data_IF_850749040876
#
_entry.id   IF_850749040876
#
_cell.length_a   1.000
_cell.length_b   1.000
_cell.length_c   1.000
_cell.angle_alpha   90.00
_cell.angle_beta   90.00
_cell.angle_gamma   90.00
#
_symmetry.space_group_name_H-M   'P 1'
#
loop_
_entity.id
_entity.type
_entity.pdbx_description
1 polymer ?
#
# COMPACT_ATOMS: atom_id res chain seq x y z
N UNK A 1 5.24 -37.02 -9.41
CA UNK A 1 6.19 -38.24 -9.46
C UNK A 1 6.75 -38.73 -10.80
N UNK A 2 6.01 -38.20 -11.37
CA UNK A 2 6.57 -38.49 -13.13
C UNK A 2 7.75 -37.39 -13.62
N UNK A 3 7.71 -36.38 -13.37
CA UNK A 3 8.99 -35.44 -13.15
C UNK A 3 9.91 -35.30 -12.41
N UNK A 4 9.78 -36.03 -11.33
CA UNK A 4 10.78 -36.53 -10.34
C UNK A 4 11.89 -37.66 -10.89
N UNK A 5 10.86 -38.59 -11.50
CA UNK A 5 11.30 -39.86 -12.04
C UNK A 5 12.45 -39.52 -13.16
N UNK A 6 11.76 -38.51 -14.65
CA UNK A 6 12.25 -38.20 -15.30
C UNK A 6 13.70 -36.92 -15.06
N UNK A 7 13.50 -36.69 -14.07
CA UNK A 7 15.03 -35.49 -13.69
C UNK A 7 15.82 -36.41 -12.94
N UNK A 8 15.75 -37.29 -12.17
CA UNK A 8 16.60 -38.58 -11.39
C UNK A 8 17.36 -39.38 -12.82
N UNK A 9 17.04 -39.44 -14.05
CA UNK A 9 17.63 -39.95 -14.84
C UNK A 9 18.05 -39.38 -15.57
N UNK A 10 18.80 -37.60 -15.55
CA UNK A 10 19.29 -37.10 -16.21
C UNK A 10 20.61 -37.25 -16.13
N UNK A 11 21.38 -37.13 -17.47
CA UNK A 11 22.98 -37.43 -16.89
C UNK A 11 23.29 -36.61 -16.14
N UNK A 12 24.22 -36.66 -15.12
CA UNK A 12 24.69 -35.47 -14.22
C UNK A 12 26.42 -36.08 -14.51
N UNK A 13 26.90 -34.75 -14.96
CA UNK A 13 28.32 -34.16 -14.59
C UNK A 13 29.18 -33.68 -14.10
N UNK A 14 30.16 -33.24 -13.83
CA UNK A 14 30.54 -32.06 -12.75
C UNK A 14 31.15 -31.38 -14.32
N UNK A 15 31.08 -31.30 -15.08
CA UNK A 15 31.36 -30.28 -16.37
C UNK A 15 30.33 -30.52 -17.16
N UNK A 16 30.00 -29.33 -17.82
CA UNK A 16 29.11 -28.55 -18.90
C UNK A 16 28.79 -29.72 -19.98
N UNK A 17 28.02 -29.80 -20.95
CA UNK A 17 28.58 -30.73 -22.12
C UNK A 17 29.78 -30.35 -23.09
N UNK A 18 29.79 -28.85 -22.46
CA UNK A 18 31.17 -29.03 -23.32
C UNK A 18 32.03 -28.94 -22.87
N UNK A 19 32.53 -29.47 -21.81
CA UNK A 19 33.78 -29.76 -21.16
C UNK A 19 34.54 -28.58 -20.79
N UNK A 20 34.12 -27.53 -21.03
CA UNK A 20 34.62 -26.03 -20.89
C UNK A 20 34.44 -25.76 -19.54
N UNK A 21 33.17 -25.65 -18.45
CA UNK A 21 33.04 -24.83 -17.54
C UNK A 21 31.95 -25.60 -16.47
N UNK A 22 32.33 -25.34 -15.28
CA UNK A 22 31.68 -26.38 -14.39
C UNK A 22 30.47 -26.42 -14.32
N UNK A 23 29.76 -27.36 -14.08
CA UNK A 23 27.96 -27.71 -14.06
C UNK A 23 27.42 -27.33 -12.74
N UNK A 24 27.76 -25.98 -12.48
CA UNK A 24 27.49 -25.45 -11.81
C UNK A 24 26.30 -23.97 -11.92
N UNK A 25 25.19 -24.41 -11.36
CA UNK A 25 23.51 -23.31 -11.34
C UNK A 25 23.78 -22.59 -10.45
N UNK A 26 23.31 -21.07 -10.51
CA UNK A 26 22.72 -20.14 -9.90
C UNK A 26 21.50 -19.95 -10.27
N UNK A 27 20.75 -20.19 -9.10
CA UNK A 27 19.29 -19.53 -9.55
C UNK A 27 18.42 -18.74 -8.34
N UNK A 28 17.75 -18.01 -8.45
CA UNK A 28 16.64 -16.88 -8.01
C UNK A 28 15.35 -16.98 -8.56
N UNK A 29 14.61 -15.86 -7.88
CA UNK A 29 13.31 -15.56 -7.75
C UNK A 29 13.19 -13.97 -7.77
N UNK A 30 12.39 -13.51 -8.78
CA UNK A 30 12.06 -12.28 -9.67
C UNK A 30 10.59 -11.97 -9.52
N UNK A 31 10.22 -10.60 -9.06
CA UNK A 31 8.94 -10.32 -9.15
C UNK A 31 8.57 -9.48 -10.63
N UNK A 32 7.78 -9.48 -11.34
CA UNK A 32 8.21 -8.74 -12.66
C UNK A 32 6.68 -8.21 -12.54
N UNK A 33 6.89 -6.40 -12.54
CA UNK A 33 5.86 -5.64 -12.40
C UNK A 33 5.25 -5.22 -13.71
N UNK A 34 4.74 -5.99 -14.34
CA UNK A 34 4.53 -5.81 -16.37
C UNK A 34 2.99 -6.59 -15.84
N UNK A 35 2.29 -6.11 -17.08
CA UNK A 35 1.11 -6.65 -17.29
C UNK A 35 0.96 -7.89 -17.96
N UNK A 36 0.13 -8.48 -17.76
CA UNK A 36 0.08 -9.26 -15.82
C UNK A 36 1.55 -9.21 -15.31
N UNK A 37 1.65 -8.83 -13.59
CA UNK A 37 2.21 -9.59 -13.04
C UNK A 37 2.78 -10.56 -12.69
N UNK A 38 4.30 -11.41 -12.54
CA UNK A 38 4.31 -12.88 -12.11
C UNK A 38 5.61 -12.78 -11.63
N UNK A 39 5.84 -14.40 -11.19
CA UNK A 39 7.24 -14.40 -10.62
C UNK A 39 7.90 -15.15 -11.47
N UNK A 40 9.16 -14.98 -11.97
CA UNK A 40 10.03 -15.99 -13.16
C UNK A 40 11.03 -16.44 -12.27
N UNK A 41 11.38 -17.74 -11.74
CA UNK A 41 12.43 -18.41 -11.80
C UNK A 41 13.35 -18.03 -13.05
N UNK A 42 14.79 -17.36 -12.46
CA UNK A 42 16.14 -17.22 -13.36
C UNK A 42 16.88 -18.41 -12.85
N UNK A 43 17.53 -18.99 -13.84
CA UNK A 43 18.25 -19.89 -14.02
C UNK A 43 19.62 -19.57 -14.87
N UNK A 44 20.92 -19.26 -14.46
CA UNK A 44 22.18 -19.01 -14.60
C UNK A 44 23.14 -20.06 -14.65
N UNK A 45 23.96 -19.97 -15.67
CA UNK A 45 25.25 -20.61 -15.37
C UNK A 45 26.25 -19.62 -15.51
N UNK A 46 26.55 -19.40 -14.47
CA UNK A 46 27.10 -18.14 -14.66
C UNK A 46 28.83 -18.25 -15.14
N UNK A 47 29.43 -19.25 -15.25
CA UNK A 47 30.83 -19.35 -16.51
C UNK A 47 30.32 -19.23 -17.93
N UNK A 48 29.70 -19.58 -18.77
CA UNK A 48 28.83 -19.66 -20.08
C UNK A 48 27.77 -18.61 -20.29
N UNK A 49 27.18 -18.04 -19.34
CA UNK A 49 27.08 -16.98 -19.49
C UNK A 49 24.92 -17.46 -20.11
N UNK A 50 24.98 -18.84 -19.94
CA UNK A 50 23.69 -19.61 -20.07
C UNK A 50 22.55 -19.16 -19.29
N UNK A 51 21.19 -18.93 -19.50
CA UNK A 51 20.35 -18.31 -18.87
C UNK A 51 19.07 -19.36 -19.46
N UNK A 52 18.35 -19.36 -18.61
CA UNK A 52 16.64 -19.88 -19.01
C UNK A 52 15.79 -19.43 -17.76
N UNK A 53 14.45 -19.16 -18.16
CA UNK A 53 13.64 -18.79 -16.89
C UNK A 53 12.46 -19.59 -17.17
N UNK A 54 11.68 -19.40 -15.87
CA UNK A 54 10.35 -20.39 -15.91
C UNK A 54 9.50 -19.51 -15.53
N UNK A 55 8.09 -19.55 -15.69
CA UNK A 55 7.27 -18.38 -15.34
C UNK A 55 6.58 -19.52 -14.09
N UNK A 56 6.33 -18.46 -12.67
CA UNK A 56 5.63 -19.13 -11.71
C UNK A 56 4.22 -18.84 -11.62
N UNK A 57 3.08 -19.70 -11.06
CA UNK A 57 3.01 -21.28 -11.18
C UNK A 57 3.48 -21.76 -12.60
N UNK A 58 4.11 -22.69 -12.87
CA UNK A 58 4.67 -23.95 -13.75
C UNK A 58 3.17 -24.34 -14.80
N UNK A 59 3.14 -23.88 -16.39
CA UNK A 59 1.84 -24.25 -16.58
C UNK A 59 0.87 -23.39 -16.84
N UNK A 60 1.08 -22.32 -16.07
CA UNK A 60 -0.04 -20.91 -16.00
C UNK A 60 0.08 -20.50 -17.52
N UNK A 61 -1.49 -20.21 -17.73
CA UNK A 61 -1.16 -19.46 -18.89
C UNK A 61 -0.71 -18.04 -18.71
N UNK A 62 0.07 -17.97 -20.09
CA UNK A 62 0.59 -16.74 -20.24
C UNK A 62 -0.34 -15.29 -20.07
N UNK A 63 -1.73 -15.09 -20.28
CA UNK A 63 -2.48 -14.19 -20.41
C UNK A 63 -2.98 -13.71 -18.78
N UNK A 64 -2.65 -14.78 -17.94
CA UNK A 64 -3.43 -15.20 -16.19
C UNK A 64 -2.11 -14.53 -15.46
N UNK A 65 -1.97 -13.45 -14.21
CA UNK A 65 -1.46 -13.08 -13.33
C UNK A 65 -0.93 -14.20 -12.49
N UNK A 66 0.08 -14.02 -12.36
CA UNK A 66 0.99 -14.95 -11.75
C UNK A 66 0.86 -14.35 -9.91
N UNK A 67 -0.01 -13.65 -9.24
CA UNK A 67 0.01 -13.21 -8.32
C UNK A 67 -0.52 -14.47 -7.01
N UNK A 68 -1.22 -14.99 -7.84
CA UNK A 68 -1.40 -16.54 -7.32
C UNK A 68 -0.52 -17.49 -6.70
N UNK A 69 0.89 -17.08 -7.61
CA UNK A 69 2.09 -17.60 -6.71
C UNK A 69 2.53 -16.11 -5.73
N UNK A 70 2.34 -16.11 -4.76
CA UNK A 70 3.22 -15.11 -3.71
C UNK A 70 3.73 -15.41 -2.38
N UNK A 71 4.77 -16.10 -2.63
CA UNK A 71 5.30 -16.66 -1.28
C UNK A 71 5.56 -15.87 -0.24
N UNK A 72 5.08 -15.99 0.77
CA UNK A 72 5.67 -15.33 2.24
C UNK A 72 7.16 -15.32 3.04
N UNK A 73 7.37 -16.84 2.85
CA UNK A 73 8.50 -17.79 3.34
C UNK A 73 9.25 -18.63 2.42
N UNK A 74 10.06 -18.80 2.45
CA UNK A 74 11.16 -19.77 2.04
C UNK A 74 10.35 -21.18 1.65
N UNK A 75 9.84 -21.99 3.02
CA UNK A 75 9.26 -22.97 2.57
C UNK A 75 7.59 -22.75 1.73
N UNK A 76 7.32 -21.97 2.67
CA UNK A 76 5.77 -21.45 1.16
C UNK A 76 5.91 -21.95 -0.66
N UNK A 77 7.39 -21.26 -0.57
CA UNK A 77 8.08 -21.12 -2.03
C UNK A 77 8.36 -22.24 -2.76
N UNK A 78 9.06 -23.29 -1.50
CA UNK A 78 9.62 -24.30 -2.17
C UNK A 78 9.35 -25.66 -2.99
N UNK A 79 7.97 -25.46 -2.98
CA UNK A 79 7.41 -26.47 -3.72
C UNK A 79 7.53 -26.29 -5.35
N UNK A 80 6.22 -24.81 -5.48
CA UNK A 80 6.58 -24.72 -6.65
C UNK A 80 7.86 -24.30 -7.12
N UNK A 81 8.95 -23.85 -6.58
CA UNK A 81 10.11 -23.69 -7.08
C UNK A 81 11.03 -24.68 -7.90
N UNK A 82 10.64 -26.13 -6.93
CA UNK A 82 10.95 -27.37 -6.97
C UNK A 82 10.52 -27.42 -8.18
N UNK A 83 9.47 -27.64 -8.84
CA UNK A 83 8.47 -28.09 -9.45
C UNK A 83 9.32 -27.35 -10.86
N UNK A 84 9.45 -25.92 -10.49
CA UNK A 84 9.67 -25.30 -11.70
C UNK A 84 11.13 -25.29 -12.27
N UNK A 85 11.86 -26.10 -11.17
CA UNK A 85 13.66 -26.17 -11.57
C UNK A 85 13.35 -27.61 -12.12
N UNK A 86 12.70 -28.95 -11.75
CA UNK A 86 12.28 -29.80 -12.49
C UNK A 86 11.87 -29.99 -13.64
N UNK A 87 11.03 -28.86 -13.99
CA UNK A 87 10.31 -28.73 -15.29
C UNK A 87 11.94 -28.10 -16.42
N UNK A 88 12.22 -27.46 -15.83
CA UNK A 88 13.07 -26.65 -16.68
C UNK A 88 14.27 -27.45 -16.99
N UNK A 89 14.91 -28.53 -16.18
CA UNK A 89 15.43 -29.55 -17.03
C UNK A 89 15.12 -30.83 -17.86
N UNK A 90 13.79 -31.13 -17.41
CA UNK A 90 12.99 -32.08 -17.76
C UNK A 90 12.55 -31.73 -19.82
N UNK A 91 12.04 -30.28 -19.43
CA UNK A 91 11.19 -29.84 -20.61
C UNK A 91 11.97 -28.44 -20.88
N UNK A 92 12.70 -27.65 -20.65
CA UNK A 92 12.54 -26.20 -20.99
C UNK A 92 14.21 -25.94 -21.65
N UNK A 93 15.20 -26.88 -20.95
CA UNK A 93 16.82 -26.48 -21.20
C UNK A 93 17.08 -27.09 -22.23
N UNK A 94 16.74 -26.75 -23.60
CA UNK A 94 17.26 -27.53 -24.72
C UNK A 94 16.88 -28.95 -25.27
N UNK A 95 16.46 -29.23 -25.79
CA UNK A 95 16.41 -30.34 -26.69
C UNK A 95 17.18 -30.45 -27.55
N UNK A 96 18.59 -31.07 -27.14
CA UNK A 96 19.31 -31.47 -28.41
C UNK A 96 19.08 -31.98 -28.89
N UNK A 97 18.46 -32.40 -30.28
CA UNK A 97 17.90 -34.04 -30.81
C UNK A 97 18.32 -35.20 -30.53
N UNK A 98 19.92 -34.72 -30.68
CA UNK A 98 20.56 -36.39 -30.26
C UNK A 98 20.85 -37.03 -28.46
N UNK A 99 21.09 -35.99 -28.24
CA UNK A 99 21.23 -35.63 -26.78
C UNK A 99 20.32 -35.27 -25.33
N UNK A 100 20.01 -36.00 -24.68
CA UNK A 100 19.03 -35.44 -23.31
C UNK A 100 19.86 -34.35 -22.56
N UNK A 101 19.21 -33.28 -22.46
CA UNK A 101 19.93 -31.77 -21.28
C UNK A 101 20.72 -32.76 -20.00
N UNK A 102 21.76 -32.50 -19.56
CA UNK A 102 22.42 -33.00 -18.31
C UNK A 102 21.76 -32.18 -17.21
N UNK A 103 21.41 -33.17 -16.86
CA UNK A 103 20.91 -32.76 -15.16
C UNK A 103 21.95 -31.64 -14.33
N UNK A 104 21.75 -30.90 -13.59
CA UNK A 104 22.84 -30.08 -12.87
C UNK A 104 23.28 -30.82 -11.87
N UNK A 105 24.47 -30.40 -11.71
CA UNK A 105 25.85 -31.06 -10.57
C UNK A 105 25.65 -30.39 -9.01
N UNK A 106 25.62 -28.83 -9.51
CA UNK A 106 25.39 -28.23 -8.15
C UNK A 106 24.12 -27.32 -8.17
N UNK A 107 23.28 -26.89 -7.62
CA UNK A 107 22.62 -25.79 -7.62
C UNK A 107 22.97 -25.33 -6.25
N UNK A 108 22.42 -23.59 -6.79
CA UNK A 108 23.24 -22.29 -5.44
C UNK A 108 22.22 -21.07 -5.71
N UNK A 109 21.79 -20.83 -4.90
CA UNK A 109 21.31 -19.28 -4.68
C UNK A 109 21.77 -18.05 -3.69
N UNK A 110 21.34 -16.75 -4.20
CA UNK A 110 21.56 -15.92 -3.18
C UNK A 110 20.98 -15.68 -2.02
N UNK A 111 20.42 -16.39 -1.78
CA UNK A 111 19.60 -16.61 -0.20
C UNK A 111 19.30 -18.14 0.63
N UNK A 112 20.30 -17.72 1.69
CA UNK A 112 20.34 -19.01 2.53
C UNK A 112 19.19 -19.86 2.99
N UNK A 113 17.63 -18.51 3.37
CA UNK A 113 16.67 -19.69 3.77
C UNK A 113 15.99 -20.39 2.42
N UNK A 114 16.10 -19.85 1.45
CA UNK A 114 15.27 -20.33 -0.01
C UNK A 114 16.52 -21.52 -0.12
N UNK A 115 17.73 -21.70 0.17
CA UNK A 115 18.72 -22.81 -0.08
C UNK A 115 18.62 -23.81 0.24
N UNK A 116 18.28 -23.60 2.36
CA UNK A 116 17.55 -24.62 2.87
C UNK A 116 16.38 -25.56 2.30
N UNK A 117 15.72 -24.29 2.09
CA UNK A 117 13.87 -24.47 1.95
C UNK A 117 14.06 -25.51 0.77
N UNK A 118 14.39 -25.09 -0.25
CA UNK A 118 14.49 -25.68 -1.67
C UNK A 118 15.34 -27.95 -1.43
N UNK A 119 16.49 -27.37 -1.33
CA UNK A 119 17.40 -28.72 -0.42
C UNK A 119 16.70 -29.76 0.14
N UNK A 120 15.71 -29.16 1.17
CA UNK A 120 14.53 -30.08 1.98
C UNK A 120 13.39 -30.55 0.78
N UNK A 121 13.14 -29.61 0.02
CA UNK A 121 12.21 -30.18 -0.49
C UNK A 121 12.27 -31.26 -1.95
N UNK A 122 13.61 -31.27 -2.22
CA UNK A 122 14.18 -32.29 -3.06
C UNK A 122 14.54 -33.53 -2.74
N UNK A 123 14.59 -33.33 -1.49
CA UNK A 123 14.77 -34.45 -0.52
C UNK A 123 13.51 -35.32 -0.18
N UNK A 124 12.48 -34.28 0.18
CA UNK A 124 11.09 -35.15 0.69
C UNK A 124 10.26 -35.23 -0.84
N UNK A 125 10.57 -34.76 -2.28
CA UNK A 125 10.45 -34.90 -3.04
C UNK A 125 10.68 -36.40 -4.16
N UNK A 126 12.50 -37.10 -3.28
CA UNK A 126 12.70 -38.21 -4.24
C UNK A 126 13.63 -37.97 -4.97
N UNK A 127 14.19 -36.93 -4.92
CA UNK A 127 15.63 -36.66 -5.79
C UNK A 127 16.42 -37.05 -5.25
N UNK A 128 16.85 -38.52 -6.44
CA UNK A 128 18.10 -39.72 -5.93
C UNK A 128 19.84 -38.30 -5.98
N UNK A 129 19.87 -37.73 -6.31
CA UNK A 129 21.11 -36.78 -6.71
C UNK A 129 21.48 -36.28 -4.86
N UNK A 130 21.86 -36.49 -4.13
CA UNK A 130 22.53 -35.74 -2.82
C UNK A 130 22.97 -34.32 -2.83
N UNK A 131 24.10 -34.84 -3.66
CA UNK A 131 24.45 -33.16 -4.02
C UNK A 131 23.37 -32.11 -3.85
N UNK A 132 21.94 -32.30 -4.46
CA UNK A 132 21.22 -31.20 -4.80
C UNK A 132 20.29 -31.37 -2.91
N UNK A 133 20.45 -32.36 -2.17
CA UNK A 133 19.74 -32.03 -1.12
C UNK A 133 20.49 -31.02 -0.09
N UNK A 134 22.04 -30.38 -0.60
CA UNK A 134 22.80 -28.98 0.12
C UNK A 134 22.81 -28.48 -0.93
N UNK A 135 21.55 -27.50 -1.21
CA UNK A 135 22.15 -26.26 -1.61
C UNK A 135 22.63 -25.25 -1.20
N UNK A 136 23.49 -24.57 -1.72
CA UNK A 136 24.86 -23.76 -1.52
C UNK A 136 24.40 -22.33 -1.37
N UNK A 137 24.92 -21.40 -0.53
CA UNK A 137 24.40 -19.82 -0.93
C UNK A 137 25.15 -19.61 -2.14
N UNK A 138 25.15 -18.72 -2.97
CA UNK A 138 26.56 -18.30 -4.18
C UNK A 138 27.02 -17.37 -3.62
N UNK A 139 28.34 -17.35 -4.41
CA UNK A 139 29.31 -16.25 -3.95
C UNK A 139 28.65 -14.77 -4.58
N UNK A 140 29.26 -13.87 -3.36
CA UNK A 140 28.72 -12.43 -4.46
C UNK A 140 29.20 -12.33 -5.97
N UNK A 141 30.10 -12.84 -6.56
CA UNK A 141 30.65 -12.95 -7.49
C UNK A 141 29.42 -13.21 -8.70
N UNK A 142 28.79 -15.06 -8.11
CA UNK A 142 28.33 -15.73 -8.84
C UNK A 142 26.58 -14.75 -9.07
N UNK A 143 26.38 -14.08 -7.83
CA UNK A 143 25.17 -12.97 -7.83
C UNK A 143 25.48 -12.11 -8.95
N UNK A 144 26.50 -11.09 -9.01
CA UNK A 144 26.59 -10.07 -9.61
C UNK A 144 26.07 -10.48 -11.07
N UNK A 145 26.70 -11.36 -11.23
CA UNK A 145 26.66 -12.39 -12.63
C UNK A 145 25.31 -12.68 -13.13
N UNK A 146 24.05 -12.96 -12.27
CA UNK A 146 23.02 -13.86 -12.08
C UNK A 146 22.33 -11.87 -12.50
N UNK A 147 22.54 -10.69 -11.90
CA UNK A 147 21.82 -9.58 -11.60
C UNK A 147 21.89 -8.98 -13.21
N UNK A 148 23.29 -8.67 -13.09
CA UNK A 148 23.87 -8.20 -14.93
C UNK A 148 23.12 -9.27 -15.73
N UNK A 149 23.19 -10.81 -16.13
CA UNK A 149 22.13 -11.24 -17.26
C UNK A 149 21.09 -11.17 -16.73
N UNK A 150 20.57 -10.89 -15.85
CA UNK A 150 18.85 -10.79 -15.38
C UNK A 150 18.75 -9.34 -15.93
N UNK A 151 19.38 -8.22 -15.43
CA UNK A 151 19.26 -6.88 -16.17
C UNK A 151 19.04 -7.15 -17.92
N UNK A 152 19.61 -7.74 -18.59
CA UNK A 152 20.30 -7.86 -19.54
C UNK A 152 18.49 -8.59 -20.10
N UNK A 153 18.19 -9.38 -20.20
CA UNK A 153 17.32 -9.98 -20.16
C UNK A 153 15.51 -9.53 -19.87
N UNK A 154 15.53 -8.80 -18.52
CA UNK A 154 14.83 -7.91 -18.54
C UNK A 154 14.79 -6.58 -19.27
N UNK A 155 15.49 -6.30 -19.71
CA UNK A 155 15.19 -4.86 -21.04
C UNK A 155 14.35 -5.52 -22.17
N UNK A 156 15.25 -7.10 -22.45
CA UNK A 156 14.28 -7.37 -23.69
C UNK A 156 12.58 -8.08 -23.34
N UNK A 157 12.84 -8.28 -22.02
CA UNK A 157 11.31 -8.76 -21.80
C UNK A 157 10.06 -7.51 -21.88
N UNK A 158 10.86 -6.46 -21.06
CA UNK A 158 10.08 -4.94 -20.80
C UNK A 158 9.73 -4.61 -22.18
N UNK A 159 10.90 -4.53 -23.12
CA UNK A 159 10.69 -3.98 -24.69
C UNK A 159 10.78 -2.26 -24.47
N UNK A 160 10.93 -1.59 -25.70
CA UNK A 160 10.86 -0.19 -25.67
C UNK A 160 10.87 0.41 -24.59
N UNK A 161 9.51 0.73 -24.42
CA UNK A 161 8.68 1.63 -23.15
C UNK A 161 9.53 1.63 -22.11
N UNK A 162 9.81 0.63 -21.99
CA UNK A 162 10.62 0.32 -20.69
C UNK A 162 11.81 -0.18 -20.36
N UNK A 163 12.29 0.40 -21.32
CA UNK A 163 14.24 -0.30 -21.40
C UNK A 163 14.71 0.14 -20.15
N UNK A 164 14.22 1.43 -19.37
CA UNK A 164 15.08 2.61 -18.63
C UNK A 164 14.60 1.82 -17.59
N UNK A 165 13.55 0.77 -17.37
CA UNK A 165 13.06 0.08 -16.01
C UNK A 165 14.41 -0.13 -15.35
N UNK A 166 14.97 -0.21 -13.95
CA UNK A 166 15.44 -1.28 -13.48
C UNK A 166 14.96 -2.45 -13.33
N UNK A 167 16.06 -3.73 -13.41
CA UNK A 167 15.48 -4.87 -13.35
C UNK A 167 14.88 -5.19 -11.78
N UNK A 168 13.88 -5.79 -11.44
CA UNK A 168 13.58 -5.90 -10.13
C UNK A 168 15.02 -7.17 -9.43
N UNK A 169 15.08 -6.61 -8.35
CA UNK A 169 16.35 -7.20 -7.51
C UNK A 169 15.29 -9.00 -7.32
N UNK A 170 16.49 -9.93 -6.87
CA UNK A 170 16.21 -10.83 -5.80
C UNK A 170 15.57 -11.17 -5.05
N UNK A 171 14.33 -12.07 -4.58
CA UNK A 171 13.45 -11.95 -3.78
C UNK A 171 14.53 -12.84 -2.47
N UNK A 172 14.34 -11.42 -1.38
CA UNK A 172 14.43 -12.15 -0.20
C UNK A 172 13.81 -12.32 1.34
N UNK A 173 13.39 -13.59 1.40
CA UNK A 173 12.53 -13.73 2.21
C UNK A 173 12.66 -13.64 4.23
N UNK A 174 14.16 -13.83 4.17
CA UNK A 174 14.95 -13.85 5.28
C UNK A 174 15.18 -12.30 6.07
N UNK A 175 14.85 -11.12 5.12
CA UNK A 175 15.22 -9.67 6.04
C UNK A 175 13.73 -9.56 5.93
N UNK A 176 12.44 -10.67 5.91
CA UNK A 176 10.99 -10.13 6.63
C UNK A 176 10.64 -10.92 7.68
N UNK A 177 11.07 -10.43 8.29
CA UNK A 177 10.10 -10.96 9.54
C UNK A 177 8.64 -10.58 9.88
N UNK A 178 7.95 -11.54 9.52
CA UNK A 178 6.59 -10.89 9.05
C UNK A 178 6.67 -10.16 10.98
N UNK A 179 5.66 -9.30 10.83
CA UNK A 179 5.48 -8.47 12.29
C UNK A 179 4.56 -9.07 12.88
N UNK A 180 4.90 -9.49 14.01
CA UNK A 180 3.95 -10.22 14.99
C UNK A 180 2.46 -9.27 15.10
N UNK A 181 2.06 -9.51 14.62
CA UNK A 181 0.87 -8.72 14.57
C UNK A 181 -0.11 -9.19 15.42
N UNK A 182 -0.13 -8.43 16.48
CA UNK A 182 -1.01 -8.77 17.92
C UNK A 182 -2.43 -9.30 17.08
N UNK A 183 -2.61 -10.60 18.07
CA UNK A 183 -4.18 -11.19 17.60
C UNK A 183 -5.08 -10.40 18.01
N UNK A 184 -5.63 -10.44 16.51
CA UNK A 184 -6.74 -9.47 16.02
C UNK A 184 -7.69 -10.58 15.51
N UNK A 185 -9.06 -10.26 16.07
CA UNK A 185 -10.20 -10.50 15.60
C UNK A 185 -10.54 -11.31 14.10
N UNK A 186 -11.49 -11.83 13.81
CA UNK A 186 -11.63 -13.14 12.88
C UNK A 186 -12.48 -12.70 11.41
N UNK A 187 -12.05 -13.88 10.44
CA UNK A 187 -13.36 -14.30 9.65
C UNK A 187 -12.84 -13.20 8.03
N UNK A 188 -11.77 -13.16 7.95
CA UNK A 188 -10.97 -12.41 6.41
C UNK A 188 -11.90 -12.21 5.42
N UNK A 189 -13.02 -12.57 4.87
CA UNK A 189 -14.01 -12.61 4.20
C UNK A 189 -15.04 -11.12 3.95
N UNK A 190 -16.03 -12.03 4.69
CA UNK A 190 -16.99 -11.04 5.82
C UNK A 190 -16.13 -9.82 6.98
N UNK A 191 -15.45 -10.27 7.24
CA UNK A 191 -14.20 -8.92 8.04
C UNK A 191 -13.61 -8.00 6.92
N UNK A 192 -13.29 -8.31 5.86
CA UNK A 192 -13.28 -7.51 4.66
C UNK A 192 -14.31 -6.64 4.15
N UNK A 193 -15.64 -7.57 4.04
CA UNK A 193 -16.98 -6.38 3.62
C UNK A 193 -17.28 -6.19 4.95
N UNK A 194 -16.78 -6.25 6.24
CA UNK A 194 -17.47 -5.38 6.99
C UNK A 194 -16.76 -4.49 7.24
N UNK A 195 -15.46 -4.10 7.41
CA UNK A 195 -14.54 -3.33 7.33
C UNK A 195 -14.79 -2.25 6.69
N UNK A 196 -15.31 -2.83 5.06
CA UNK A 196 -14.92 -2.20 3.85
C UNK A 196 -16.30 -1.08 4.58
N UNK A 197 -17.50 -2.16 4.66
CA UNK A 197 -18.86 -1.61 5.74
C UNK A 197 -18.51 -0.25 6.59
N UNK A 198 -17.78 -0.72 7.19
CA UNK A 198 -17.52 0.38 8.35
C UNK A 198 -16.75 1.42 7.80
N UNK A 199 -16.01 1.51 6.48
CA UNK A 199 -15.32 2.60 6.32
C UNK A 199 -16.40 3.10 4.79
N UNK A 200 -17.08 2.80 4.57
CA UNK A 200 -18.19 3.04 3.49
C UNK A 200 -19.30 4.19 4.32
N UNK A 201 -19.48 3.56 5.74
CA UNK A 201 -19.75 4.22 6.74
C UNK A 201 -19.66 5.63 6.86
N UNK A 202 -18.31 6.00 6.75
CA UNK A 202 -17.96 7.07 6.48
C UNK A 202 -18.00 8.07 5.45
N UNK A 203 -19.36 7.42 4.97
CA UNK A 203 -19.68 8.76 3.43
C UNK A 203 -20.13 9.56 3.76
N UNK A 204 -20.32 10.76 2.98
CA UNK A 204 -21.45 11.82 3.59
C UNK A 204 -22.50 11.64 3.78
N UNK A 205 -23.30 12.75 4.37
CA UNK A 205 -24.81 12.60 4.86
C UNK A 205 -26.24 12.58 4.12
N UNK A 206 -26.05 12.32 3.25
CA UNK A 206 -27.47 12.18 2.13
C UNK A 206 -27.84 10.81 1.30
N UNK A 207 -27.44 9.85 1.59
CA UNK A 207 -27.59 8.24 1.24
C UNK A 207 -27.95 7.55 1.85
N UNK A 208 -29.64 7.54 1.60
CA UNK A 208 -30.70 6.94 2.61
C UNK A 208 -31.11 5.32 1.93
N UNK A 209 -30.19 4.80 2.73
CA UNK A 209 -29.71 2.64 2.17
C UNK A 209 -30.25 2.57 3.70
N UNK A 210 -31.52 2.08 3.88
CA UNK A 210 -31.91 1.47 4.76
C UNK A 210 -32.43 0.39 4.90
N UNK A 211 -32.25 -0.76 5.82
CA UNK A 211 -32.85 -2.16 6.02
C UNK A 211 -31.77 -3.20 5.43
N UNK A 212 -30.34 -3.76 5.35
CA UNK A 212 -30.12 -4.66 5.69
C UNK A 212 -29.71 -5.12 7.34
N UNK A 213 -30.48 -6.37 7.27
CA UNK A 213 -30.26 -6.96 8.90
C UNK A 213 -28.89 -6.80 9.85
N UNK A 214 -28.18 -6.08 10.44
CA UNK A 214 -27.37 -5.93 11.35
C UNK A 214 -26.49 -7.54 12.08
N UNK A 215 -25.62 -7.40 11.10
CA UNK A 215 -24.77 -8.90 11.04
C UNK A 215 -24.34 -9.31 12.97
N UNK A 216 -24.71 -9.89 13.17
CA UNK A 216 -24.21 -10.46 14.60
C UNK A 216 -22.87 -10.97 14.58
N UNK A 217 -22.25 -10.15 15.71
CA UNK A 217 -20.85 -10.01 15.51
C UNK A 217 -20.25 -10.97 16.63
N UNK A 218 -21.30 -11.75 17.68
CA UNK A 218 -21.00 -12.46 18.55
C UNK A 218 -20.30 -14.00 18.26
N UNK A 219 -20.25 -14.07 16.89
CA UNK A 219 -19.74 -15.93 16.59
C UNK A 219 -18.63 -16.00 15.99
N UNK A 220 -17.84 -15.18 15.60
CA UNK A 220 -16.43 -15.16 14.77
C UNK A 220 -15.48 -14.94 15.57
N UNK A 221 -14.08 -16.31 15.15
CA UNK A 221 -12.82 -16.64 15.97
C UNK A 221 -11.99 -16.77 14.47
N UNK A 222 -10.76 -16.70 15.35
CA UNK A 222 -9.37 -16.23 14.36
C UNK A 222 -8.93 -16.92 13.71
N UNK A 223 -8.60 -16.60 11.87
CA UNK A 223 -8.13 -17.16 11.29
C UNK A 223 -6.81 -16.64 10.38
N UNK A 224 -6.40 -17.26 9.93
CA UNK A 224 -5.01 -16.97 9.06
C UNK A 224 -5.15 -16.15 8.31
N UNK A 225 -4.19 -15.09 7.94
CA UNK A 225 -4.04 -14.04 7.03
C UNK A 225 -3.29 -14.78 5.37
N UNK A 226 -2.78 -15.83 5.23
CA UNK A 226 -2.35 -16.39 4.67
C UNK A 226 -3.48 -17.19 3.79
N UNK A 227 -4.51 -17.48 4.16
CA UNK A 227 -5.40 -18.20 3.85
C UNK A 227 -6.62 -17.29 3.27
N UNK A 228 -6.54 -16.24 3.93
CA UNK A 228 -7.68 -15.00 3.55
C UNK A 228 -7.13 -14.66 2.24
N UNK A 229 -5.57 -14.33 1.64
CA UNK A 229 -4.61 -14.27 0.84
C UNK A 229 -5.51 -14.83 -0.51
N UNK A 230 -5.19 -16.28 0.36
CA UNK A 230 -5.53 -17.26 -0.80
C UNK A 230 -6.75 -17.26 -1.26
N UNK A 231 -8.01 -17.42 -0.39
CA UNK A 231 -9.92 -16.64 -1.00
C UNK A 231 -9.97 -15.51 -1.49
N UNK A 232 -9.18 -14.25 -1.07
CA UNK A 232 -9.41 -13.39 -2.04
C UNK A 232 -8.89 -13.38 -3.06
N UNK A 233 -7.79 -14.05 -3.30
CA UNK A 233 -7.11 -14.11 -4.87
C UNK A 233 -7.92 -15.25 -5.73
N UNK A 234 -8.44 -16.47 -5.47
CA UNK A 234 -9.38 -17.06 -5.69
C UNK A 234 -10.60 -16.12 -6.40
N UNK A 235 -11.64 -15.40 -5.51
CA UNK A 235 -12.35 -14.66 -6.09
C UNK A 235 -12.08 -13.74 -7.02
N UNK A 236 -10.86 -13.58 -6.66
CA UNK A 236 -10.46 -12.56 -8.03
C UNK A 236 -10.63 -13.23 -9.54
N UNK A 237 -10.23 -14.29 -9.85
CA UNK A 237 -10.12 -15.30 -10.60
C UNK A 237 -10.99 -16.33 -11.23
N UNK A 238 -12.22 -15.59 -9.88
CA UNK A 238 -13.42 -16.69 -10.28
C UNK A 238 -14.25 -15.78 -11.29
N UNK A 239 -14.38 -16.36 -12.50
CA UNK A 239 -14.96 -16.06 -14.03
C UNK A 239 -16.49 -15.96 -13.69
N UNK A 240 -17.24 -16.04 -12.95
CA UNK A 240 -18.74 -15.77 -12.44
C UNK A 240 -18.86 -14.98 -11.00
N UNK A 241 -17.77 -14.52 -10.97
CA UNK A 241 -18.28 -13.22 -9.81
C UNK A 241 -18.48 -12.05 -10.40
N UNK A 242 -19.03 -11.22 -9.57
CA UNK A 242 -19.67 -10.08 -10.11
C UNK A 242 -18.42 -9.24 -10.02
N UNK A 243 -18.84 -8.20 -11.06
CA UNK A 243 -17.77 -6.74 -10.86
C UNK A 243 -17.44 -6.01 -9.87
N UNK A 244 -18.76 -5.88 -8.72
CA UNK A 244 -19.00 -5.07 -7.24
C UNK A 244 -17.79 -6.61 -6.66
N UNK A 245 -17.75 -7.84 -6.44
CA UNK A 245 -17.69 -8.16 -5.67
C UNK A 245 -15.71 -8.92 -5.94
N UNK A 246 -15.73 -8.37 -7.58
CA UNK A 246 -14.31 -8.30 -8.00
C UNK A 246 -13.53 -7.03 -7.20
N UNK A 247 -14.30 -6.26 -7.87
CA UNK A 247 -13.80 -4.90 -6.80
C UNK A 247 -13.16 -4.88 -5.75
N UNK A 248 -14.11 -5.56 -4.58
CA UNK A 248 -14.23 -4.88 -3.34
C UNK A 248 -13.06 -6.31 -3.17
N UNK A 249 -12.65 -7.45 -3.27
CA UNK A 249 -11.57 -8.52 -3.31
C UNK A 249 -10.23 -7.51 -3.37
N UNK A 250 -10.32 -7.29 -4.98
CA UNK A 250 -9.40 -6.45 -5.70
C UNK A 250 -8.57 -5.08 -4.11
N UNK A 251 -9.61 -4.36 -3.89
CA UNK A 251 -9.12 -3.51 -3.11
C UNK A 251 -9.08 -3.42 -1.34
N UNK A 252 -9.56 -5.03 -1.36
CA UNK A 252 -8.61 -5.58 0.11
C UNK A 252 -7.58 -6.11 -0.15
N UNK A 253 -7.10 -6.89 -1.44
CA UNK A 253 -5.77 -7.17 -1.44
C UNK A 253 -5.25 -5.76 -1.48
N UNK A 254 -5.02 -4.77 -2.07
CA UNK A 254 -4.41 -3.61 -2.02
C UNK A 254 -4.02 -3.36 -0.43
N UNK A 255 -5.17 -3.32 0.44
CA UNK A 255 -4.79 -2.83 1.84
C UNK A 255 -4.06 -4.05 2.29
N UNK A 256 -4.21 -5.22 2.14
CA UNK A 256 -3.04 -6.56 2.41
C UNK A 256 -2.20 -6.19 2.26
N UNK A 257 -1.55 -5.83 0.76
CA UNK A 257 -0.36 -5.54 0.69
C UNK A 257 0.19 -4.13 1.24
N UNK A 258 0.01 -3.12 1.48
CA UNK A 258 0.18 -2.28 2.05
C UNK A 258 0.78 -2.33 3.92
N UNK A 259 -0.40 -3.41 4.32
CA UNK A 259 -0.37 -3.29 6.01
C UNK A 259 1.16 -4.28 6.14
N UNK A 260 1.28 -5.37 5.42
CA UNK A 260 2.49 -5.86 5.93
C UNK A 260 3.79 -5.38 5.99
N UNK A 261 4.14 -4.09 5.35
CA UNK A 261 5.31 -3.35 5.58
C UNK A 261 5.37 -3.04 7.22
N UNK A 262 6.15 -3.24 7.62
CA UNK A 262 6.19 -2.30 8.54
C UNK A 262 7.08 -0.76 8.39
N UNK A 263 7.97 -0.10 8.92
CA UNK A 263 8.45 0.61 8.01
C UNK A 263 8.81 0.39 6.92
N UNK A 264 9.08 -0.44 6.11
CA UNK A 264 9.14 -0.43 4.90
C UNK A 264 8.63 -1.56 4.10
N UNK A 265 8.12 -1.30 3.43
CA UNK A 265 7.27 -2.06 2.34
C UNK A 265 8.34 -2.56 1.13
N UNK A 266 8.25 -3.67 1.47
CA UNK A 266 8.57 -4.71 -0.02
C UNK A 266 8.55 -4.02 -1.21
N UNK A 267 9.52 -3.74 -2.02
CA UNK A 267 8.77 -3.13 -3.84
C UNK A 267 7.42 -4.48 -4.70
N UNK A 268 8.24 -5.29 -4.50
CA UNK A 268 7.22 -6.20 -4.63
C UNK A 268 5.45 -6.36 -4.27
N UNK A 269 5.45 -5.53 -2.68
CA UNK A 269 4.10 -5.37 -2.22
C UNK A 269 3.53 -4.21 -2.86
N UNK A 270 4.36 -3.14 -3.12
CA UNK A 270 4.34 -1.82 -3.68
C UNK A 270 3.36 -1.88 -5.10
N UNK A 271 4.14 -3.05 -5.98
CA UNK A 271 3.89 -3.46 -6.96
C UNK A 271 2.39 -4.74 -7.05
N UNK A 272 2.16 -5.85 -6.19
CA UNK A 272 0.88 -6.03 -6.08
C UNK A 272 0.14 -5.41 -5.53
N UNK A 273 0.31 -4.69 -4.79
CA UNK A 273 -0.81 -3.22 -4.12
C UNK A 273 -1.17 -2.56 -5.82
N UNK A 274 -0.29 -2.09 -6.04
CA UNK A 274 -0.90 -1.07 -7.35
C UNK A 274 -1.42 -1.92 -8.22
N UNK A 275 -1.10 -3.38 -8.64
CA UNK A 275 -1.84 -4.07 -9.53
C UNK A 275 -3.42 -4.01 -9.34
N UNK A 276 -3.55 -4.95 -7.78
CA UNK A 276 -4.77 -4.96 -7.41
C UNK A 276 -5.65 -3.41 -6.90
N UNK A 277 -4.88 -2.12 -6.92
CA UNK A 277 -5.45 -1.32 -6.79
C UNK A 277 -5.97 -0.90 -8.60
N UNK A 278 -5.30 -0.84 -9.81
CA UNK A 278 -5.51 -0.89 -11.25
C UNK A 278 -6.79 -1.85 -11.30
N UNK A 279 -7.11 -2.89 -10.69
CA UNK A 279 -7.72 -3.90 -11.21
C UNK A 279 -9.29 -3.60 -10.26
N UNK A 280 -8.90 -3.10 -9.33
CA UNK A 280 -10.44 -2.70 -8.45
C UNK A 280 -10.93 -1.20 -9.42
N UNK A 281 -9.80 -0.64 -9.39
CA UNK A 281 -10.61 0.74 -10.28
C UNK A 281 -11.72 -0.08 -11.51
N UNK A 282 -10.73 -0.35 -12.16
CA UNK A 282 -11.07 -1.56 -13.78
C UNK A 282 -12.51 -1.92 -13.28
N UNK A 283 -12.54 -3.04 -12.55
CA UNK A 283 -14.18 -3.40 -11.94
C UNK A 283 -15.02 -2.30 -11.39
N UNK A 284 -14.54 -1.34 -10.98
CA UNK A 284 -15.65 -0.71 -10.39
C UNK A 284 -16.43 0.34 -11.49
N UNK A 285 -15.44 0.52 -12.65
CA UNK A 285 -16.27 1.16 -13.96
C UNK A 285 -17.58 0.55 -14.10
N UNK A 286 -17.50 -0.48 -13.91
CA UNK A 286 -19.19 -1.29 -14.29
C UNK A 286 -20.04 -0.85 -13.25
N UNK A 287 -19.49 -0.37 -12.18
CA UNK A 287 -20.94 -0.91 -10.57
C UNK A 287 -20.71 0.71 -10.15
N UNK A 288 -20.01 1.69 -10.49
CA UNK A 288 -19.61 2.93 -9.49
C UNK A 288 -20.21 4.03 -10.21
N UNK A 289 -21.24 5.07 -9.92
CA UNK A 289 -21.09 6.23 -10.85
C UNK A 289 -19.85 6.51 -10.85
N UNK A 290 -19.99 7.92 -12.33
CA UNK A 290 -18.26 8.55 -12.79
C UNK A 290 -17.92 9.72 -11.64
N UNK A 291 -16.79 9.19 -11.47
CA UNK A 291 -16.09 10.24 -10.46
C UNK A 291 -15.96 9.38 -8.82
N UNK A 292 -16.73 8.43 -8.97
CA UNK A 292 -16.55 7.60 -7.53
C UNK A 292 -16.02 6.03 -7.80
N UNK A 293 -14.93 5.80 -8.40
CA UNK A 293 -14.75 4.95 -9.17
C UNK A 293 -13.80 3.88 -7.66
N UNK A 294 -12.92 4.93 -7.12
CA UNK A 294 -11.59 4.36 -6.57
C UNK A 294 -12.51 4.20 -4.74
N UNK A 295 -12.33 2.69 -3.80
CA UNK A 295 -12.50 2.43 -2.64
C UNK A 295 -12.21 3.58 -1.59
N UNK A 296 -11.96 3.38 -0.27
CA UNK A 296 -11.36 4.01 0.76
C UNK A 296 -10.27 3.51 0.48
N UNK A 297 -9.79 1.98 0.67
CA UNK A 297 -8.28 1.51 0.84
C UNK A 297 -7.65 1.54 -0.62
N UNK A 298 -8.11 1.52 -1.83
CA UNK A 298 -7.50 2.10 -3.35
C UNK A 298 -7.19 2.85 -3.09
N UNK A 299 -8.04 4.77 -2.70
CA UNK A 299 -7.87 5.68 -2.24
C UNK A 299 -6.61 6.00 -1.10
N UNK A 300 -6.57 5.49 -0.28
CA UNK A 300 -5.36 5.80 1.21
C UNK A 300 -4.02 5.06 0.10
N UNK A 301 -4.44 3.64 -0.49
CA UNK A 301 -2.73 3.46 -1.10
C UNK A 301 -2.62 4.56 -2.02
N UNK A 302 -3.40 5.50 -2.80
CA UNK A 302 -3.12 5.83 -3.93
C UNK A 302 -2.39 7.24 -3.32
N UNK A 303 -3.21 8.18 -2.45
CA UNK A 303 -2.47 9.06 -1.80
C UNK A 303 -1.28 8.69 -0.77
N UNK A 304 -1.12 7.97 0.15
CA UNK A 304 -0.13 7.58 1.06
C UNK A 304 1.27 7.15 0.45
N UNK A 305 1.37 6.23 -0.80
CA UNK A 305 2.25 4.92 -0.94
C UNK A 305 2.43 5.26 -2.60
N UNK A 306 1.20 5.40 -3.72
CA UNK A 306 1.17 5.57 -4.90
C UNK A 306 2.30 7.14 -5.35
N UNK A 307 1.51 8.02 -4.28
CA UNK A 307 1.95 9.32 -4.90
C UNK A 307 3.00 9.76 -4.75
N UNK A 308 3.89 8.64 -3.70
CA UNK A 308 5.19 9.07 -2.81
C UNK A 308 6.45 8.11 -3.79
N UNK A 309 5.41 6.97 -4.40
CA UNK A 309 6.59 6.26 -4.86
C UNK A 309 6.34 6.43 -6.70
N UNK A 310 5.32 6.64 -7.22
CA UNK A 310 5.03 6.70 -8.81
C UNK A 310 6.44 7.10 -10.02
N UNK A 311 6.91 8.20 -8.89
CA UNK A 311 8.15 8.97 -9.57
C UNK A 311 9.69 8.32 -9.74
N UNK A 312 9.71 7.39 -8.49
CA UNK A 312 10.87 6.52 -8.14
C UNK A 312 10.95 5.23 -9.04
N UNK A 313 9.17 4.33 -9.30
CA UNK A 313 9.15 3.63 -9.76
C UNK A 313 8.35 3.62 -11.91
N UNK A 314 8.82 3.64 -12.35
CA UNK A 314 8.24 4.39 -13.72
C UNK A 314 7.37 3.34 -14.17
N UNK A 315 7.36 1.83 -13.75
CA UNK A 315 6.00 0.96 -14.06
C UNK A 315 4.65 1.24 -13.18
N UNK A 316 5.25 1.91 -12.77
CA UNK A 316 3.76 2.44 -11.68
C UNK A 316 3.08 3.51 -12.82
N UNK A 317 3.76 4.31 -13.10
CA UNK A 317 3.34 5.12 -13.74
C UNK A 317 2.48 4.54 -15.44
N UNK A 318 2.53 3.52 -15.42
CA UNK A 318 1.56 2.74 -16.56
C UNK A 318 0.81 2.42 -15.88
N UNK A 319 0.38 2.29 -14.86
CA UNK A 319 -1.19 2.26 -14.49
C UNK A 319 -2.16 3.69 -14.39
N UNK A 320 -2.84 3.98 -15.43
CA UNK A 320 -3.47 5.03 -15.60
C UNK A 320 -4.82 4.75 -15.04
N UNK A 321 -5.06 4.30 -14.66
CA UNK A 321 -6.90 4.16 -13.63
C UNK A 321 -6.33 4.84 -12.62
N UNK A 322 -5.28 4.16 -12.21
CA UNK A 322 -4.62 4.72 -10.70
C UNK A 322 -3.69 5.64 -10.66
N UNK A 323 -3.36 6.12 -12.00
CA UNK A 323 -2.71 7.98 -11.92
C UNK A 323 -4.38 9.05 -12.13
N UNK A 324 -5.39 8.66 -13.01
CA UNK A 324 -6.31 9.33 -13.06
C UNK A 324 -7.34 9.22 -11.41
N UNK A 325 -7.06 8.09 -10.73
CA UNK A 325 -7.87 8.41 -9.84
C UNK A 325 -7.48 9.25 -8.64
N UNK A 326 -5.97 9.14 -8.55
CA UNK A 326 -5.48 9.93 -7.67
C UNK A 326 -5.54 11.41 -8.18
N UNK A 327 -5.73 11.67 -9.34
CA UNK A 327 -5.33 13.23 -9.83
C UNK A 327 -7.06 13.71 -9.60
N UNK A 328 -7.94 12.78 -9.67
CA UNK A 328 -9.28 12.87 -9.17
C UNK A 328 -9.84 13.53 -8.06
N UNK A 329 -9.15 12.78 -6.89
CA UNK A 329 -9.06 12.54 -5.92
C UNK A 329 -8.40 14.02 -5.58
N UNK A 330 -6.99 14.45 -6.18
CA UNK A 330 -6.40 15.97 -5.84
C UNK A 330 -7.42 17.02 -6.13
N UNK A 331 -7.68 16.84 -7.24
CA UNK A 331 -8.78 17.98 -7.93
C UNK A 331 -10.03 18.14 -6.39
N UNK A 332 -10.61 17.13 -6.29
CA UNK A 332 -11.58 17.24 -5.28
C UNK A 332 -11.51 17.91 -3.69
N UNK A 333 -10.28 17.31 -3.53
CA UNK A 333 -9.49 17.61 -2.41
C UNK A 333 -9.16 19.44 -2.50
N UNK A 334 -8.69 19.93 -3.67
CA UNK A 334 -8.24 21.62 -4.04
C UNK A 334 -9.85 22.01 -4.40
N UNK A 335 -11.12 21.43 -4.41
CA UNK A 335 -12.37 22.10 -4.86
C UNK A 335 -13.07 21.95 -3.82
N UNK A 336 -12.91 21.49 -2.74
CA UNK A 336 -13.11 21.20 -1.35
C UNK A 336 -12.92 22.45 -0.64
N UNK A 337 -11.42 22.27 -0.41
CA UNK A 337 -10.62 23.41 -0.05
C UNK A 337 -11.12 25.01 0.29
N UNK A 338 -11.22 25.15 -1.51
CA UNK A 338 -11.61 26.23 -2.30
C UNK A 338 -12.84 26.27 -1.74
N UNK A 339 -13.89 25.74 -1.48
CA UNK A 339 -15.47 25.76 -1.33
C UNK A 339 -15.20 26.37 0.09
N UNK A 340 -14.16 25.26 0.97
CA UNK A 340 -14.57 26.02 2.44
C UNK A 340 -13.90 27.27 2.59
N UNK A 341 -12.86 27.40 1.79
CA UNK A 341 -12.50 28.90 2.50
C UNK A 341 -13.63 30.20 1.66
N UNK A 342 -14.32 29.79 0.75
CA UNK A 342 -14.93 30.94 0.11
C UNK A 342 -16.28 30.67 1.45
N UNK A 343 -16.84 29.88 1.86
CA UNK A 343 -17.47 29.47 2.91
C UNK A 343 -17.10 30.50 4.18
N UNK A 344 -15.81 30.46 4.17
CA UNK A 344 -14.51 31.05 5.73
C UNK A 344 -15.09 32.47 5.55
N UNK A 345 -15.07 32.87 4.23
CA UNK A 345 -14.93 34.30 3.85
C UNK A 345 -16.35 35.08 4.14
N UNK A 346 -17.69 34.33 3.57
CA UNK A 346 -18.88 34.62 4.44
C UNK A 346 -19.27 34.57 5.06
N UNK A 347 -18.65 33.96 6.24
CA UNK A 347 -18.69 33.67 7.68
C UNK A 347 -17.36 33.57 8.32
N UNK A 348 -16.77 34.70 8.60
CA UNK A 348 -15.41 34.37 8.89
C UNK A 348 -15.51 34.30 10.76
N UNK A 349 -16.08 34.93 11.26
CA UNK A 349 -16.63 34.65 12.67
C UNK A 349 -17.08 33.11 13.13
N UNK A 350 -17.81 32.42 12.03
CA UNK A 350 -18.18 31.12 12.31
C UNK A 350 -17.38 29.79 12.56
N UNK A 351 -15.70 30.35 12.26
CA UNK A 351 -15.15 29.05 12.31
C UNK A 351 -13.65 29.39 12.87
N UNK A 352 -13.90 30.66 13.72
CA UNK A 352 -12.80 30.64 14.89
C UNK A 352 -13.15 31.20 16.71
N UNK A 353 -12.61 30.41 16.78
CA UNK A 353 -12.97 31.47 18.85
C UNK A 353 -12.67 32.69 18.82
N UNK A 354 -13.66 33.82 19.14
CA UNK A 354 -13.73 34.74 19.18
C UNK A 354 -13.22 35.70 20.66
N UNK A 355 -12.87 34.68 21.69
CA UNK A 355 -11.96 34.88 22.44
C UNK A 355 -10.42 35.42 22.00
N UNK A 356 -10.12 36.48 21.95
CA UNK A 356 -8.84 36.66 21.49
C UNK A 356 -7.67 35.84 22.50
N UNK A 357 -6.45 35.66 21.69
CA UNK A 357 -5.42 35.04 22.12
C UNK A 357 -5.95 33.37 21.78
N UNK A 358 -7.41 33.02 21.93
CA UNK A 358 -7.59 31.42 22.06
C UNK A 358 -6.79 30.75 21.05
N UNK A 359 -7.09 31.52 19.56
CA UNK A 359 -6.41 30.61 18.47
C UNK A 359 -7.57 29.24 18.01
N UNK A 360 -8.30 28.80 18.50
CA UNK A 360 -8.87 27.73 18.03
C UNK A 360 -9.76 28.32 16.84
N UNK A 361 -9.31 27.12 15.85
CA UNK A 361 -10.32 27.27 14.59
C UNK A 361 -10.84 25.93 14.38
N UNK A 362 -12.06 25.54 13.36
CA UNK A 362 -12.71 24.92 12.98
C UNK A 362 -13.06 24.39 11.71
N UNK A 363 -13.07 23.39 11.18
CA UNK A 363 -13.65 23.16 9.90
C UNK A 363 -15.05 22.95 9.63
N UNK A 364 -15.65 23.09 10.85
CA UNK A 364 -17.35 23.32 10.29
C UNK A 364 -17.73 24.00 11.66
N UNK A 365 -18.30 25.05 11.23
CA UNK A 365 -19.25 26.06 12.26
C UNK A 365 -19.95 25.54 13.30
N UNK A 366 -20.37 23.87 13.43
CA UNK A 366 -21.10 23.71 14.39
C UNK A 366 -20.01 23.45 15.76
N UNK A 367 -18.90 23.31 15.05
CA UNK A 367 -17.84 22.49 16.35
C UNK A 367 -17.74 23.84 17.53
N UNK A 368 -18.40 25.28 17.40
CA UNK A 368 -18.28 26.14 18.04
C UNK A 368 -19.76 26.62 18.74
N UNK A 369 -19.30 27.10 19.87
CA UNK A 369 -20.91 27.68 20.75
C UNK A 369 -21.18 28.83 20.27
N UNK A 370 -21.96 29.55 19.77
CA UNK A 370 -22.58 30.40 19.63
C UNK A 370 -22.95 31.32 20.31
N UNK A 371 -22.59 32.66 20.28
CA UNK A 371 -23.41 33.20 21.36
C UNK A 371 -24.77 33.85 21.46
N UNK A 372 -25.41 33.15 22.78
CA UNK A 372 -26.82 33.06 23.08
C UNK A 372 -27.74 34.40 23.06
N UNK A 373 -27.03 35.78 22.29
CA UNK A 373 -27.81 36.90 23.02
C UNK A 373 -28.10 37.83 21.50
N UNK A 374 -28.65 38.89 21.48
CA UNK A 374 -29.63 39.46 20.22
C UNK A 374 -28.66 40.20 19.09
N UNK A 375 -27.13 39.86 19.03
CA UNK A 375 -26.25 40.35 18.11
C UNK A 375 -27.08 39.67 17.19
N UNK A 376 -26.43 40.17 15.75
CA UNK A 376 -27.25 40.40 14.45
C UNK A 376 -25.90 38.68 13.88
N UNK A 377 -26.42 37.84 13.02
CA UNK A 377 -26.18 36.24 12.87
C UNK A 377 -24.80 36.86 12.43
N UNK A 378 -24.52 37.42 11.59
CA UNK A 378 -23.52 37.70 10.57
C UNK A 378 -22.02 38.35 11.47
N UNK A 379 -22.57 38.89 12.65
CA UNK A 379 -21.67 39.04 13.97
C UNK A 379 -21.68 38.46 15.22
N UNK A 380 -22.22 37.24 15.25
CA UNK A 380 -22.53 36.45 16.41
C UNK A 380 -20.75 36.14 15.96
N UNK A 381 -20.37 36.14 17.28
CA UNK A 381 -19.37 35.61 17.95
C UNK A 381 -19.54 33.77 18.25
N UNK A 382 -18.21 33.39 18.03
CA UNK A 382 -18.52 31.67 17.92
C UNK A 382 -17.31 31.24 19.16
N UNK A 383 -17.52 30.94 20.12
CA UNK A 383 -16.81 30.41 21.07
C UNK A 383 -16.33 28.69 21.29
N UNK A 384 -15.21 28.21 21.39
CA UNK A 384 -14.75 26.87 21.39
C UNK A 384 -15.06 26.12 22.76
N UNK A 385 -15.43 27.09 23.72
CA UNK A 385 -15.83 26.29 24.97
C UNK A 385 -16.50 28.01 26.14
N UNK A 386 -17.31 27.82 27.17
CA UNK A 386 -18.12 28.50 27.93
C UNK A 386 -17.32 29.40 28.40
N UNK A 387 -15.67 28.91 29.07
CA UNK A 387 -14.96 29.85 29.78
C UNK A 387 -14.37 31.04 28.50
N UNK A 388 -14.06 30.83 27.22
CA UNK A 388 -13.79 31.41 25.78
C UNK A 388 -14.95 32.50 26.28
N UNK A 389 -16.49 32.29 25.89
CA UNK A 389 -17.38 33.08 26.25
C UNK A 389 -17.42 33.93 27.25
N UNK A 390 -17.55 33.30 28.72
CA UNK A 390 -17.06 34.46 29.89
C UNK A 390 -15.74 35.10 29.86
N UNK A 391 -15.21 34.87 29.31
CA UNK A 391 -13.68 35.75 28.77
C UNK A 391 -14.17 36.97 28.24
N UNK A 392 -14.34 36.76 26.96
CA UNK A 392 -14.46 37.67 25.92
C UNK A 392 -16.04 38.59 26.26
N UNK A 393 -16.36 38.07 26.94
CA UNK A 393 -18.12 38.10 27.52
C UNK A 393 -18.28 40.19 27.84
N UNK A 394 -16.73 40.53 28.49
CA UNK A 394 -16.86 41.92 28.44
C UNK A 394 -16.66 42.88 27.67
N UNK A 395 -15.83 42.39 26.87
CA UNK A 395 -15.72 42.68 25.22
C UNK A 395 -16.53 42.82 24.33
N UNK A 396 -17.34 41.44 24.50
CA UNK A 396 -18.69 41.65 23.42
C UNK A 396 -19.53 42.28 24.31
N UNK A 397 -20.20 42.15 25.62
CA UNK A 397 -21.31 43.12 25.94
C UNK A 397 -22.26 44.12 25.37
N UNK A 398 -21.07 45.22 24.94
CA UNK A 398 -21.81 46.37 24.56
C UNK A 398 -22.03 46.37 22.83
N UNK A 399 -21.43 44.87 22.36
CA UNK A 399 -21.80 44.82 20.67
C UNK A 399 -23.11 43.54 20.57
N UNK A 400 -23.69 43.31 21.99
CA UNK A 400 -24.33 42.14 21.94
C UNK A 400 -26.08 42.88 22.09
N UNK A 401 -26.28 43.25 20.80
CA UNK A 401 -27.79 44.28 20.25
C UNK A 401 -27.72 44.38 18.34
N UNK A 402 -28.93 44.14 17.75
CA UNK A 402 -29.29 44.26 17.06
C UNK A 402 -28.42 45.65 16.23
N UNK A 403 -27.68 45.34 14.87
CA UNK A 403 -27.31 46.73 14.29
C UNK A 403 -25.72 47.43 14.71
N UNK A 404 -24.78 46.71 15.96
CA UNK A 404 -23.72 47.07 16.54
C UNK A 404 -22.92 46.14 15.28
N UNK A 405 -21.77 46.99 15.64
CA UNK A 405 -20.99 46.64 14.43
C UNK A 405 -20.11 44.92 15.02
N UNK A 406 -19.32 44.10 14.68
CA UNK A 406 -18.92 43.34 15.39
C UNK A 406 -17.76 43.30 16.36
N UNK A 407 -17.46 42.90 17.66
CA UNK A 407 -16.77 42.64 18.46
C UNK A 407 -15.55 42.07 18.33
N UNK A 408 -15.47 41.52 17.23
CA UNK A 408 -14.16 40.13 16.81
C UNK A 408 -13.73 41.22 16.57
N UNK A 409 -12.30 41.93 16.84
CA UNK A 409 -11.59 42.23 16.22
C UNK A 409 -10.69 41.74 15.55
N UNK A 410 -10.62 41.42 13.70
CA UNK A 410 -9.71 41.02 13.04
C UNK A 410 -8.49 41.30 13.57
N UNK A 411 -7.51 40.35 13.75
CA UNK A 411 -6.58 40.63 14.13
C UNK A 411 -5.43 40.86 12.51
N UNK A 412 -5.06 41.70 12.09
CA UNK A 412 -4.57 42.26 10.62
C UNK A 412 -3.97 41.47 10.80
N UNK A 413 -2.65 40.30 11.84
CA UNK A 413 -1.62 39.77 11.73
C UNK A 413 -2.01 38.14 11.22
N UNK A 414 -3.11 38.15 10.62
CA UNK A 414 -4.06 36.50 10.51
C UNK A 414 -3.99 36.90 8.63
N UNK A 415 -2.23 36.41 8.09
CA UNK A 415 -2.04 36.60 6.58
C UNK A 415 -3.09 35.60 6.32
N UNK A 416 -2.77 34.98 4.95
CA UNK A 416 -4.32 34.04 4.68
C UNK A 416 -3.59 32.55 4.62
N UNK A 417 -2.86 32.52 5.71
CA UNK A 417 -2.75 30.82 6.21
C UNK A 417 -4.00 29.85 7.07
N UNK A 418 -5.00 29.84 5.99
CA UNK A 418 -6.23 29.26 5.69
C UNK A 418 -5.95 27.81 6.26
N UNK A 419 -6.36 27.11 7.19
CA UNK A 419 -6.33 25.60 7.26
C UNK A 419 -6.89 25.03 6.61
N UNK A 420 -6.06 24.15 5.28
CA UNK A 420 -6.78 23.35 5.00
C UNK A 420 -7.42 22.10 5.49
N UNK A 421 -8.65 22.20 5.01
CA UNK A 421 -9.66 21.55 5.67
C UNK A 421 -9.13 19.93 5.85
N UNK A 422 -8.45 19.48 6.46
CA UNK A 422 -8.00 17.70 6.76
C UNK A 422 -9.42 17.02 5.82
N UNK A 423 -8.98 16.12 5.19
CA UNK A 423 -9.84 15.34 4.11
C UNK A 423 -11.11 14.30 4.57
N UNK A 424 -11.48 14.34 5.73
CA UNK A 424 -12.77 14.18 6.55
C UNK A 424 -13.58 14.82 6.83
N UNK A 425 -14.71 14.74 6.56
CA UNK A 425 -15.81 16.06 7.14
C UNK A 425 -16.56 15.79 8.37
N UNK A 426 -15.46 15.52 9.09
CA UNK A 426 -15.78 15.83 10.85
C UNK A 426 -15.52 17.02 11.38
N UNK A 427 -15.77 17.28 12.25
CA UNK A 427 -15.40 18.36 13.10
C UNK A 427 -13.97 19.16 13.94
N UNK A 428 -13.07 18.65 12.93
CA UNK A 428 -11.82 18.86 13.55
C UNK A 428 -11.42 20.22 13.54
N UNK A 429 -10.77 20.07 14.69
CA UNK A 429 -10.41 21.46 15.62
C UNK A 429 -9.00 21.64 15.47
N UNK A 430 -8.41 23.51 15.49
CA UNK A 430 -7.02 23.46 15.01
C UNK A 430 -6.65 24.46 15.89
N UNK A 431 -5.72 24.48 16.33
CA UNK A 431 -5.15 25.96 16.26
C UNK A 431 -3.55 26.11 15.88
N UNK A 432 -2.71 27.22 16.10
CA UNK A 432 -1.68 27.72 15.41
C UNK A 432 -0.80 27.88 16.50
N UNK A 433 0.63 27.20 15.80
CA UNK A 433 1.60 26.90 16.60
C UNK A 433 3.10 28.08 16.24
N UNK A 434 3.42 28.80 16.97
CA UNK A 434 4.73 29.67 16.11
C UNK A 434 5.48 28.22 16.12
N UNK A 435 6.33 28.29 15.13
CA UNK A 435 7.65 27.48 14.80
C UNK A 435 8.70 28.40 15.18
N UNK A 436 9.82 27.94 15.96
CA UNK A 436 11.28 28.55 15.68
C UNK A 436 12.14 29.24 14.17
N UNK A 437 11.11 29.05 13.52
CA UNK A 437 11.72 29.42 11.83
C UNK A 437 10.71 30.88 11.65
N UNK A 438 10.08 31.25 12.89
CA UNK A 438 9.27 32.29 12.99
C UNK A 438 8.21 31.72 12.02
N UNK A 439 7.56 30.57 11.27
CA UNK A 439 6.67 30.24 10.13
C UNK A 439 5.79 29.52 11.69
N UNK A 440 4.32 29.95 11.35
CA UNK A 440 3.39 29.64 11.90
C UNK A 440 2.99 28.32 11.29
N UNK A 441 2.95 26.87 12.47
CA UNK A 441 2.33 25.79 11.88
C UNK A 441 0.79 25.86 12.07
N UNK A 442 -0.27 25.02 11.39
CA UNK A 442 -1.09 24.21 12.03
C UNK A 442 -0.91 23.21 12.35
N UNK A 443 -1.92 23.19 13.75
CA UNK A 443 -2.20 21.54 14.09
C UNK A 443 -3.61 21.67 14.28
N UNK A 444 -4.01 20.80 13.28
CA UNK A 444 -5.47 19.73 13.39
C UNK A 444 -5.62 18.39 13.91
N UNK A 445 -6.91 18.37 14.87
CA UNK A 445 -7.05 17.09 15.39
C UNK A 445 -8.67 16.99 15.45
N UNK A 446 -9.09 16.04 15.15
CA UNK A 446 -10.17 15.40 15.44
C UNK A 446 -11.01 14.62 16.90
N UNK A 447 -9.81 14.45 17.47
CA UNK A 447 -9.80 13.70 18.69
C UNK A 447 -9.53 14.37 20.23
N UNK A 448 -8.62 15.27 20.07
CA UNK A 448 -8.54 16.29 20.83
C UNK A 448 -9.09 17.60 21.27
N UNK A 449 -9.63 17.64 22.36
CA UNK A 449 -10.46 18.98 22.82
C UNK A 449 -9.96 19.88 22.39
N UNK A 450 -10.60 21.07 22.35
CA UNK A 450 -9.71 22.73 22.76
C UNK A 450 -8.70 23.20 23.33
N UNK A 451 -9.52 22.56 24.76
CA UNK A 451 -8.60 22.69 25.76
C UNK A 451 -7.02 22.06 26.02
N UNK A 452 -7.20 20.81 25.31
CA UNK A 452 -5.99 20.52 24.99
C UNK A 452 -4.71 20.92 24.26
N UNK A 453 -5.71 21.58 22.70
CA UNK A 453 -4.91 22.09 21.74
C UNK A 453 -4.49 23.54 22.56
N UNK A 454 -4.84 24.23 23.06
CA UNK A 454 -4.97 25.40 23.45
C UNK A 454 -3.36 25.04 25.31
N UNK A 455 -3.46 24.32 25.93
CA UNK A 455 -2.44 24.09 26.69
C UNK A 455 -0.93 23.26 25.93
N UNK A 456 -1.26 22.58 24.52
CA UNK A 456 -0.30 22.17 23.39
C UNK A 456 0.19 23.38 23.18
N UNK A 457 -0.01 23.89 22.54
CA UNK A 457 0.16 25.13 22.16
C UNK A 457 0.95 26.34 23.22
N UNK A 458 0.63 26.24 24.29
CA UNK A 458 0.78 26.69 25.42
C UNK A 458 2.60 26.54 25.95
N UNK A 459 2.74 25.05 25.59
CA UNK A 459 3.74 23.99 26.17
C UNK A 459 4.57 24.43 24.63
N UNK A 460 4.19 24.52 23.73
CA UNK A 460 5.34 24.70 22.74
C UNK A 460 5.75 26.29 22.60
N UNK A 461 5.15 27.22 23.14
CA UNK A 461 5.54 28.47 23.27
C UNK A 461 6.14 28.69 24.29
N UNK A 462 5.99 27.96 25.29
CA UNK A 462 7.00 28.29 26.83
C UNK A 462 8.55 27.85 26.63
N UNK A 463 8.30 26.28 25.37
CA UNK A 463 9.94 25.89 25.25
C UNK A 463 10.34 26.42 24.24
N UNK A 464 10.19 27.60 23.51
CA UNK A 464 10.38 28.93 22.39
C UNK A 464 11.63 29.74 23.42
N UNK A 465 11.10 30.00 24.38
CA UNK A 465 11.33 31.21 25.40
C UNK A 465 12.84 30.67 26.41
N UNK A 466 12.61 29.28 25.65
CA UNK A 466 14.00 28.94 27.27
C UNK A 466 15.03 29.02 26.27
N UNK A 467 15.30 29.10 24.52
CA UNK A 467 16.63 28.51 24.42
C UNK A 467 17.20 29.45 23.81
N UNK A 468 16.68 31.20 24.13
CA UNK A 468 17.23 32.38 24.02
C UNK A 468 18.19 32.80 25.63
N UNK A 469 17.70 31.89 26.27
CA UNK A 469 18.45 32.24 28.06
C UNK A 469 19.43 31.67 27.93
#
# INVERSE_FOLDING_TARGET
TDLVSKFNFLPRRAQAPSGLVSNEWHFDIRYIPLDPPLHLLFIVQAESGYIHTERLPVGHESARSGVSFFPETAEDAAPEILHAILHAYVNGMGRMEDNPPPGPWKLTTGERSLAIAIGNAMKAAGVSAVELHTIRTSSSHVTKIADERFANLFKTISGPPQANMPAPDMIFYSKHKPGIISKASPNGFEFAIAYYQLQSNATPPDANIDKRPAFDFSKIQTQDLAKSRVQLVAVTEMTDASHELRSTAHAILTQWYMNRGGDHIPTRYVFSAAWHAEQALRHAEHVSPSGFRASPSVLLFLTSVFAKNHQLYPPLLMLRRCDAALKTRQDQMVAQDSAAMVKRLKHPNRYRCANVGCGIMTSSGQALQRCGGKCDEDKRPYYCSKECQRADWKVHKPFCKPGMPCSVIADDHDGPGFVTAGAGGGTSISTRIPGQDGRTHLVSSSTMSPEYLRDFRAAVERLDVSSDS
#
